data_IF_875717411896
#
_entry.id   IF_875717411896
#
_cell.length_a   1.000
_cell.length_b   1.000
_cell.length_c   1.000
_cell.angle_alpha   90.00
_cell.angle_beta   90.00
_cell.angle_gamma   90.00
#
_symmetry.space_group_name_H-M   'P 1'
#
loop_
_entity.id
_entity.type
_entity.pdbx_description
1 polymer ?
#
# COMPACT_ATOMS: atom_id res chain seq x y z
N UNK A 1 33.37 -8.60 -3.21
CA UNK A 1 31.90 -10.06 -3.16
C UNK A 1 31.09 -9.59 -2.63
N UNK A 2 30.53 -8.22 -3.14
CA UNK A 2 29.34 -7.86 -2.56
C UNK A 2 28.29 -7.19 -3.41
N UNK A 3 28.09 -7.74 -4.53
CA UNK A 3 27.05 -7.61 -5.39
C UNK A 3 25.60 -8.96 -5.53
N UNK A 4 25.19 -8.75 -4.50
CA UNK A 4 24.23 -9.70 -4.07
C UNK A 4 23.43 -9.13 -2.99
N UNK A 5 23.21 -7.67 -2.89
CA UNK A 5 21.89 -6.76 -2.55
C UNK A 5 20.65 -7.80 -3.83
N UNK A 6 20.06 -8.79 -3.68
CA UNK A 6 19.47 -9.66 -4.28
C UNK A 6 18.56 -8.48 -4.86
N UNK A 7 18.29 -8.24 -5.90
CA UNK A 7 17.19 -6.98 -6.66
C UNK A 7 15.93 -7.93 -5.84
N UNK A 8 14.68 -7.56 -5.21
CA UNK A 8 13.88 -8.08 -5.15
C UNK A 8 13.15 -8.49 -6.61
N UNK A 9 12.78 -10.41 -6.03
CA UNK A 9 11.97 -10.90 -7.26
C UNK A 9 10.92 -10.58 -7.66
N UNK A 10 10.78 -9.15 -7.73
CA UNK A 10 9.27 -8.25 -8.06
C UNK A 10 9.51 -7.38 -8.55
N UNK A 11 9.20 -6.60 -9.29
CA UNK A 11 9.17 -5.25 -9.39
C UNK A 11 7.51 -4.79 -9.28
N UNK A 12 6.67 -5.33 -9.45
CA UNK A 12 5.42 -5.03 -8.46
C UNK A 12 4.34 -6.24 -8.08
N UNK A 13 4.20 -5.68 -7.04
CA UNK A 13 3.18 -6.17 -5.77
C UNK A 13 1.45 -5.89 -6.22
N UNK A 14 0.24 -6.47 -6.53
CA UNK A 14 -0.72 -5.91 -6.76
C UNK A 14 -1.50 -6.86 -5.55
N UNK A 15 -2.59 -6.38 -5.22
CA UNK A 15 -3.70 -6.33 -4.47
C UNK A 15 -5.06 -5.78 -4.79
N UNK A 16 -6.20 -6.60 -4.40
CA UNK A 16 -7.90 -5.82 -4.08
C UNK A 16 -8.19 -5.47 -3.06
N UNK A 17 -8.94 -4.69 -2.50
CA UNK A 17 -9.85 -5.09 -1.18
C UNK A 17 -9.42 -5.59 -0.20
N UNK A 18 -7.84 -5.51 0.13
CA UNK A 18 -7.26 -6.67 0.85
C UNK A 18 -7.27 -5.55 2.37
N UNK A 19 -7.86 -4.50 2.78
CA UNK A 19 -7.82 -4.11 4.15
C UNK A 19 -9.61 -3.83 4.19
N UNK A 20 -9.96 -5.16 4.92
CA UNK A 20 -11.38 -5.50 5.68
C UNK A 20 -10.63 -5.72 7.08
N UNK A 21 -10.74 -6.45 7.54
CA UNK A 21 -10.50 -6.93 9.43
C UNK A 21 -9.62 -5.99 10.00
N UNK A 22 -9.61 -5.01 10.92
CA UNK A 22 -9.30 -4.31 11.54
C UNK A 22 -7.76 -5.15 12.37
N UNK A 23 -7.27 -6.50 12.70
CA UNK A 23 -7.04 -7.22 12.88
C UNK A 23 -6.02 -7.64 12.27
N UNK A 24 -6.05 -7.63 11.28
CA UNK A 24 -4.82 -7.85 9.93
C UNK A 24 -4.19 -6.92 9.30
N UNK A 25 -4.80 -5.27 9.78
CA UNK A 25 -4.19 -4.35 9.24
C UNK A 25 -2.26 -4.31 9.78
N UNK A 26 -2.33 -4.95 11.13
CA UNK A 26 -0.71 -4.99 11.24
C UNK A 26 0.08 -5.91 10.36
N UNK A 27 -0.23 -7.20 10.80
CA UNK A 27 0.20 -8.23 9.53
C UNK A 27 0.12 -7.73 8.14
N UNK A 28 -0.61 -7.21 7.54
CA UNK A 28 -0.67 -6.84 6.32
C UNK A 28 0.80 -5.77 6.04
N UNK A 29 0.75 -4.69 7.15
CA UNK A 29 1.76 -4.00 6.66
C UNK A 29 2.98 -4.30 6.72
N UNK A 30 3.72 -5.12 7.63
CA UNK A 30 4.70 -5.95 7.66
C UNK A 30 5.23 -6.78 6.55
N UNK A 31 3.60 -7.54 6.18
CA UNK A 31 3.99 -8.27 4.73
C UNK A 31 4.57 -7.32 3.73
N UNK A 32 3.75 -6.01 3.19
CA UNK A 32 4.00 -5.23 2.61
C UNK A 32 5.81 -4.80 2.40
N UNK A 33 6.19 -4.47 3.86
CA UNK A 33 7.43 -3.78 4.33
C UNK A 33 8.56 -4.98 3.59
N UNK A 34 7.52 -6.36 4.03
CA UNK A 34 8.92 -7.37 3.36
C UNK A 34 8.97 -7.42 2.03
N UNK A 35 8.34 -6.98 0.91
CA UNK A 35 8.27 -6.84 -0.69
C UNK A 35 8.85 -6.05 -1.37
N UNK A 36 7.81 -4.61 -0.67
CA UNK A 36 7.88 -3.28 -1.18
C UNK A 36 9.22 -2.39 -0.51
N UNK A 37 10.37 -3.16 -1.27
CA UNK A 37 11.89 -1.95 -1.09
C UNK A 37 12.17 -2.01 -2.69
N UNK A 38 13.46 -0.88 -2.03
CA UNK A 38 14.10 -0.53 -3.61
C UNK A 38 12.97 0.10 -4.64
N UNK A 39 12.75 -0.25 -5.22
CA UNK A 39 12.06 -0.17 -6.51
C UNK A 39 10.56 -0.49 -6.86
N UNK A 40 10.16 -1.76 -5.84
CA UNK A 40 8.82 -2.69 -6.19
C UNK A 40 8.15 -1.92 -6.14
N UNK A 41 7.01 -2.00 -6.61
CA UNK A 41 5.90 -0.64 -6.39
C UNK A 41 4.72 -1.54 -5.79
N UNK A 42 4.29 -1.16 -5.19
CA UNK A 42 2.62 -1.76 -4.66
C UNK A 42 1.34 -0.91 -5.12
N UNK A 43 0.86 -2.09 -5.88
CA UNK A 43 -0.51 -1.22 -6.24
C UNK A 43 -1.99 -1.91 -5.43
N UNK A 44 -2.69 -1.24 -5.30
CA UNK A 44 -4.21 -1.72 -4.70
C UNK A 44 -5.22 -0.67 -5.18
N UNK A 45 -5.94 -1.41 -5.61
CA UNK A 45 -7.67 -1.60 -5.26
C UNK A 45 -8.24 -1.60 -4.25
N UNK A 46 -8.69 -0.51 -3.44
CA UNK A 46 -9.06 -0.47 -2.17
C UNK A 46 -10.91 0.20 -2.73
N UNK A 47 -11.93 -0.30 -2.08
CA UNK A 47 -12.99 -0.05 -1.89
C UNK A 47 -13.28 0.49 -0.33
N UNK A 48 -13.79 1.53 -0.12
CA UNK A 48 -13.88 2.25 1.28
C UNK A 48 -15.00 1.35 2.04
N UNK A 49 -14.48 0.57 3.16
CA UNK A 49 -16.00 -0.22 4.03
C UNK A 49 -16.25 0.75 5.19
N UNK A 50 -14.84 0.52 5.82
CA UNK A 50 -14.70 1.02 7.62
C UNK A 50 -14.19 1.93 7.73
N UNK A 51 -14.57 3.38 8.23
CA UNK A 51 -13.56 3.88 8.84
C UNK A 51 -12.74 3.90 9.53
N UNK A 52 -12.31 3.27 10.64
CA UNK A 52 -11.90 3.06 11.77
C UNK A 52 -10.73 2.08 11.52
N UNK A 53 -10.59 0.64 10.33
CA UNK A 53 -9.95 0.00 9.34
C UNK A 53 -9.10 1.10 8.60
N UNK A 54 -10.08 1.62 7.85
CA UNK A 54 -9.36 2.22 7.04
C UNK A 54 -8.42 3.63 7.56
N UNK A 55 -9.01 4.44 8.35
CA UNK A 55 -7.82 5.39 9.11
C UNK A 55 -6.56 4.69 9.50
N UNK A 56 -6.56 3.67 10.33
CA UNK A 56 -5.44 2.44 10.84
C UNK A 56 -4.54 2.24 10.45
N UNK A 57 -5.13 1.56 8.76
CA UNK A 57 -4.34 1.27 7.29
C UNK A 57 -3.35 2.16 6.87
N UNK A 58 -4.33 3.39 6.76
CA UNK A 58 -3.37 4.36 5.90
C UNK A 58 -2.45 5.00 6.92
N UNK A 59 -2.82 5.29 7.97
CA UNK A 59 -2.06 6.08 9.05
C UNK A 59 -0.61 5.17 9.09
N UNK A 60 -0.78 3.72 9.35
CA UNK A 60 0.53 2.79 9.56
C UNK A 60 1.08 3.24 8.01
N UNK A 61 1.12 2.46 6.73
CA UNK A 61 0.84 2.71 5.44
C UNK A 61 1.80 3.99 5.26
N UNK A 62 1.29 5.10 5.26
CA UNK A 62 2.50 6.50 5.07
C UNK A 62 3.25 6.68 6.27
N UNK A 63 3.53 5.76 7.16
CA UNK A 63 4.61 6.07 8.21
C UNK A 63 5.65 5.63 7.54
N UNK A 64 5.52 4.41 6.66
CA UNK A 64 6.77 3.21 6.03
C UNK A 64 6.66 3.60 4.89
N UNK A 65 5.72 4.31 4.02
CA UNK A 65 5.58 4.24 2.03
C UNK A 65 5.15 5.63 1.67
N UNK A 66 5.68 6.08 0.94
CA UNK A 66 5.15 7.04 -0.09
C UNK A 66 3.77 6.36 -0.82
N UNK A 67 2.66 7.16 -0.32
CA UNK A 67 1.07 6.54 -0.98
C UNK A 67 0.83 7.50 -1.69
N UNK A 68 0.34 7.18 -2.91
CA UNK A 68 -0.07 8.21 -4.66
C UNK A 68 -1.42 7.66 -4.40
N UNK A 69 -2.73 8.57 -4.89
CA UNK A 69 -4.06 8.17 -6.08
C UNK A 69 -3.59 8.13 -7.05
N UNK A 70 -3.47 6.86 -7.81
CA UNK A 70 -3.61 6.98 -9.78
C UNK A 70 -4.84 7.10 -10.11
N UNK A 71 -6.05 6.22 -9.89
CA UNK A 71 -6.94 6.41 -10.34
C UNK A 71 -8.29 6.21 -9.21
N UNK A 72 -9.64 7.04 -9.61
CA UNK A 72 -10.69 6.98 -8.51
C UNK A 72 -11.83 6.39 -10.06
N UNK A 73 -12.79 5.02 -9.90
CA UNK A 73 -13.72 4.78 -10.33
C UNK A 73 -14.85 5.53 -9.78
N UNK A 74 -15.91 5.87 -10.36
CA UNK A 74 -16.65 6.27 -10.00
C UNK A 74 -17.90 5.77 -8.99
N UNK A 75 -18.29 5.71 -7.96
CA UNK A 75 -19.59 5.08 -7.62
C UNK A 75 -20.90 4.20 -8.39
N UNK A 76 -20.32 3.00 -8.22
CA UNK A 76 -22.43 2.14 -8.72
C UNK A 76 -22.82 3.28 -7.96
N UNK A 77 -24.02 2.77 -8.86
CA UNK A 77 -25.80 3.81 -8.75
C UNK A 77 -26.05 2.75 -7.10
N UNK A 78 -26.17 3.79 -5.90
CA UNK A 78 -26.61 3.53 -4.70
C UNK A 78 -25.84 3.03 -3.83
N UNK A 79 -24.18 3.44 -4.25
CA UNK A 79 -23.15 3.20 -3.25
C UNK A 79 -22.71 5.12 -3.23
N UNK A 80 -22.02 5.13 -1.73
CA UNK A 80 -21.02 6.45 -1.73
C UNK A 80 -20.26 6.94 -1.96
N UNK A 81 -19.13 5.66 -2.19
CA UNK A 81 -17.82 5.76 -2.97
C UNK A 81 -17.94 4.93 -4.06
N UNK A 82 -16.51 5.02 -5.00
CA UNK A 82 -16.60 3.59 -6.15
C UNK A 82 -14.81 3.34 -5.21
N UNK A 83 -14.37 2.57 -6.34
CA UNK A 83 -13.09 1.71 -5.65
C UNK A 83 -11.84 2.56 -6.20
N UNK A 84 -10.52 2.63 -5.31
CA UNK A 84 -9.64 4.08 -5.65
C UNK A 84 -8.26 3.29 -5.62
N UNK A 85 -7.26 3.17 -6.79
CA UNK A 85 -6.30 2.40 -6.87
C UNK A 85 -5.17 3.41 -6.36
N UNK A 86 -4.44 2.96 -5.38
CA UNK A 86 -3.31 3.66 -4.85
C UNK A 86 -1.68 2.90 -5.23
N UNK A 87 -0.88 3.92 -5.49
CA UNK A 87 0.70 3.51 -5.33
C UNK A 87 1.49 3.67 -4.08
N UNK A 88 2.20 2.33 -3.34
CA UNK A 88 2.65 2.78 -3.07
C UNK A 88 4.05 1.76 -3.08
N UNK A 89 5.24 3.15 -2.62
CA UNK A 89 6.81 2.89 -2.92
C UNK A 89 7.70 3.36 -1.97
N UNK A 90 8.52 2.85 -1.38
CA UNK A 90 9.53 2.61 -0.13
C UNK A 90 9.72 3.49 -0.55
N UNK A 91 9.97 4.85 1.32
CA UNK A 91 10.60 6.42 1.25
C UNK A 91 12.01 5.28 0.99
N UNK A 92 12.39 7.06 0.38
CA UNK A 92 13.43 7.24 -0.02
C UNK A 92 14.22 7.91 1.31
N UNK A 93 15.05 7.34 2.28
CA UNK A 93 15.79 7.64 3.42
C UNK A 93 16.40 8.82 3.45
N UNK A 94 15.62 9.95 3.81
CA UNK A 94 16.41 11.41 3.86
C UNK A 94 17.98 11.07 4.86
N UNK A 95 18.88 10.85 4.63
CA UNK A 95 20.03 10.96 5.29
C UNK A 95 20.22 12.85 5.68
N UNK A 96 19.66 13.10 6.99
CA UNK A 96 20.11 14.29 7.88
C UNK A 96 21.27 14.17 7.82
N UNK A 97 22.17 14.70 6.98
CA UNK A 97 23.42 15.31 7.33
C UNK A 97 23.83 16.37 7.89
#
# INVERSE_FOLDING_TARGET
MQDLMAASPFDLVVASDVVYYEALVDPLIETLRFFVKGEVVFLMAHMRRWKRTDKKFFRKARKVFDVEVLHEDPPLEGWRHGPVVYKFTAKKQHNKK
#
